data_IF_008426092688
#
_entry.id   IF_008426092688
#
_cell.length_a   1.000
_cell.length_b   1.000
_cell.length_c   1.000
_cell.angle_alpha   90.00
_cell.angle_beta   90.00
_cell.angle_gamma   90.00
#
_symmetry.space_group_name_H-M   'P 1'
#
loop_
_entity.id
_entity.type
_entity.pdbx_description
1 polymer ?
#
# COMPACT_ATOMS: atom_id res chain seq x y z
N UNK A 1 49.68 -19.37 7.58
CA UNK A 1 49.18 -17.76 8.21
C UNK A 1 48.20 -17.54 8.81
N UNK A 2 48.20 -16.99 9.86
CA UNK A 2 46.91 -17.05 10.57
C UNK A 2 46.68 -15.86 11.14
N UNK A 3 46.05 -14.94 10.64
CA UNK A 3 45.69 -13.67 11.14
C UNK A 3 44.44 -14.05 12.11
N UNK A 4 44.62 -12.81 13.41
CA UNK A 4 43.85 -13.02 14.36
C UNK A 4 42.87 -11.76 14.51
N UNK A 5 41.83 -12.18 14.27
CA UNK A 5 40.25 -11.02 15.30
C UNK A 5 40.66 -9.49 15.09
N UNK A 6 39.65 -8.63 14.59
CA UNK A 6 39.01 -7.37 14.89
C UNK A 6 37.89 -7.20 15.47
N UNK A 7 37.58 -7.57 16.61
CA UNK A 7 35.75 -7.51 17.43
C UNK A 7 36.06 -5.88 17.68
N UNK A 8 35.52 -4.95 17.11
CA UNK A 8 34.96 -3.51 17.35
C UNK A 8 34.49 -3.67 18.38
N UNK A 9 34.94 -3.47 19.58
CA UNK A 9 34.31 -3.18 20.80
C UNK A 9 34.40 -1.51 21.16
N UNK A 10 32.90 -1.09 21.20
CA UNK A 10 33.03 0.35 21.30
C UNK A 10 33.78 0.64 22.67
N UNK A 11 34.68 2.03 22.83
CA UNK A 11 35.32 2.53 23.66
C UNK A 11 34.27 2.68 25.17
N UNK A 12 35.15 2.63 26.07
CA UNK A 12 34.25 2.14 27.63
C UNK A 12 34.28 3.98 27.85
N UNK A 13 33.01 4.24 28.06
CA UNK A 13 32.86 5.58 28.66
C UNK A 13 31.96 6.43 28.01
N UNK A 14 31.26 5.90 26.84
CA UNK A 14 29.95 6.94 26.18
C UNK A 14 28.65 6.73 26.90
N UNK A 15 28.16 7.82 26.59
CA UNK A 15 26.83 7.90 27.04
C UNK A 15 26.10 6.53 26.57
N UNK A 16 25.23 5.59 27.30
CA UNK A 16 24.64 4.26 27.01
C UNK A 16 23.82 4.75 25.94
N UNK A 17 24.08 3.61 24.70
CA UNK A 17 23.08 3.83 23.46
C UNK A 17 21.62 3.60 23.98
N UNK A 18 21.45 4.73 23.44
CA UNK A 18 19.70 5.69 23.91
C UNK A 18 18.89 4.43 23.64
N UNK A 19 18.19 3.97 24.65
CA UNK A 19 17.38 2.52 24.92
C UNK A 19 16.74 2.13 23.87
N UNK A 20 17.35 1.07 23.06
CA UNK A 20 16.21 0.78 21.79
C UNK A 20 15.03 0.04 22.37
N UNK A 21 14.00 1.52 22.19
CA UNK A 21 12.54 1.36 22.45
C UNK A 21 11.99 0.50 22.06
N UNK A 22 11.71 -0.73 23.18
CA UNK A 22 11.09 -1.65 22.89
C UNK A 22 9.66 -1.66 22.30
N UNK A 23 9.69 -1.10 21.31
CA UNK A 23 8.36 -1.15 20.03
C UNK A 23 8.52 -2.92 19.58
N UNK A 24 7.38 -3.02 19.58
CA UNK A 24 7.04 -4.68 18.70
C UNK A 24 7.71 -4.69 17.35
N UNK A 25 7.91 -5.70 16.75
CA UNK A 25 8.13 -6.00 15.80
C UNK A 25 7.59 -5.24 14.58
N UNK A 26 8.02 -4.62 14.10
CA UNK A 26 7.65 -3.44 13.05
C UNK A 26 6.68 -3.78 12.15
N UNK A 27 5.44 -3.53 11.70
CA UNK A 27 4.40 -4.40 11.01
C UNK A 27 5.02 -4.78 9.53
N UNK A 28 5.39 -5.58 8.62
CA UNK A 28 5.10 -5.98 7.50
C UNK A 28 5.17 -5.50 6.31
N UNK A 29 4.35 -4.22 6.35
CA UNK A 29 4.03 -3.45 5.68
C UNK A 29 4.27 -2.05 6.11
N UNK A 30 5.21 -1.28 5.66
CA UNK A 30 5.27 0.45 5.74
C UNK A 30 5.81 0.86 4.62
N UNK A 31 4.78 2.31 4.94
CA UNK A 31 4.87 3.44 3.77
C UNK A 31 5.43 4.66 4.43
N UNK A 32 6.57 5.22 3.81
CA UNK A 32 7.17 6.97 4.26
C UNK A 32 6.98 7.70 3.12
N UNK A 33 6.57 9.18 3.41
CA UNK A 33 6.62 9.97 2.64
C UNK A 33 7.21 11.49 3.20
N UNK A 34 7.98 11.94 2.35
CA UNK A 34 8.25 12.62 3.15
C UNK A 34 7.74 13.78 3.01
N UNK A 35 7.06 15.29 4.21
CA UNK A 35 6.32 16.35 4.19
C UNK A 35 7.39 17.06 3.37
N UNK A 36 6.75 17.87 2.16
CA UNK A 36 7.28 18.94 1.71
C UNK A 36 6.65 20.45 1.87
N UNK A 37 7.60 21.58 2.54
CA UNK A 37 6.91 22.90 2.93
C UNK A 37 6.68 23.66 1.65
N UNK A 38 7.10 23.33 0.43
CA UNK A 38 7.22 24.38 -1.05
C UNK A 38 5.85 23.78 -1.98
N UNK A 39 4.86 23.93 -1.91
CA UNK A 39 4.53 23.34 -3.70
C UNK A 39 4.09 24.14 -4.67
N UNK A 40 4.30 23.79 -5.98
CA UNK A 40 4.26 24.27 -7.41
C UNK A 40 2.42 24.19 -7.13
N UNK A 41 1.98 25.67 -7.26
CA UNK A 41 0.21 25.29 -7.44
C UNK A 41 -0.17 25.15 -8.50
N UNK A 42 0.85 25.59 -9.62
CA UNK A 42 0.24 25.37 -10.98
C UNK A 42 -0.04 23.84 -11.26
N UNK A 43 0.99 22.99 -10.98
CA UNK A 43 1.18 21.52 -10.99
C UNK A 43 0.27 21.00 -10.40
N UNK A 44 -0.40 21.64 -8.91
CA UNK A 44 -1.13 21.30 -8.08
C UNK A 44 -2.91 21.46 -9.01
N UNK A 45 -3.12 22.78 -9.27
CA UNK A 45 -4.49 22.93 -10.11
C UNK A 45 -4.48 21.66 -11.01
N UNK A 46 -3.34 21.55 -11.99
CA UNK A 46 -3.46 20.99 -13.44
C UNK A 46 -3.60 19.24 -12.61
N UNK A 47 -3.03 18.84 -11.51
CA UNK A 47 -2.77 17.89 -11.03
C UNK A 47 -4.04 16.95 -11.62
N UNK A 48 -5.54 17.21 -11.64
CA UNK A 48 -6.76 16.28 -11.92
C UNK A 48 -6.29 15.61 -13.59
N UNK A 49 -6.06 16.59 -14.19
CA UNK A 49 -5.47 16.32 -15.98
C UNK A 49 -4.31 15.58 -15.93
N UNK A 50 -3.40 15.88 -15.19
CA UNK A 50 -1.77 15.16 -15.50
C UNK A 50 -2.14 14.05 -14.75
N UNK A 51 -2.60 13.56 -13.95
CA UNK A 51 -2.96 12.84 -13.35
C UNK A 51 -3.86 11.10 -14.44
N UNK A 52 -4.48 12.44 -15.48
CA UNK A 52 -5.39 11.11 -16.68
C UNK A 52 -4.38 10.00 -17.06
N UNK A 53 -3.36 10.13 -17.90
CA UNK A 53 -2.66 9.08 -18.53
C UNK A 53 -2.40 7.75 -17.68
N UNK A 54 -1.17 8.57 -16.55
CA UNK A 54 -0.93 7.42 -15.50
C UNK A 54 -2.56 6.55 -14.87
N UNK A 55 -3.74 7.33 -14.57
CA UNK A 55 -4.81 6.65 -13.87
C UNK A 55 -5.39 6.01 -15.21
N UNK A 56 -5.35 5.93 -16.17
CA UNK A 56 -5.73 4.83 -17.72
C UNK A 56 -4.90 3.50 -17.09
N UNK A 57 -2.95 3.72 -17.55
CA UNK A 57 -2.38 2.91 -17.35
C UNK A 57 -2.36 2.00 -16.06
N UNK A 58 -2.94 2.70 -14.87
CA UNK A 58 -3.14 2.30 -13.48
C UNK A 58 -4.08 1.02 -13.71
N UNK A 59 -5.70 1.91 -14.27
CA UNK A 59 -6.61 1.24 -14.23
C UNK A 59 -6.86 0.25 -15.59
N UNK A 60 -6.03 -0.08 -16.39
CA UNK A 60 -5.84 -0.98 -17.46
C UNK A 60 -4.88 -2.28 -16.56
N UNK A 61 -4.15 -2.08 -15.63
CA UNK A 61 -3.61 -3.00 -15.03
C UNK A 61 -4.24 -3.87 -13.95
N UNK A 62 -5.07 -2.75 -13.25
CA UNK A 62 -5.99 -3.24 -12.17
C UNK A 62 -7.52 -2.77 -12.02
N UNK A 63 -7.80 -2.83 -12.77
CA UNK A 63 -8.81 -2.66 -13.34
C UNK A 63 -10.01 -3.63 -13.29
N UNK A 64 -11.03 -3.87 -13.72
CA UNK A 64 -12.02 -4.56 -14.16
C UNK A 64 -12.78 -4.55 -14.86
N UNK A 65 -12.64 -5.57 -15.95
CA UNK A 65 -13.06 -5.07 -17.62
C UNK A 65 -14.35 -6.28 -17.68
N UNK A 66 -15.65 -5.32 -18.22
CA UNK A 66 -16.28 -6.30 -17.76
C UNK A 66 -17.50 -5.90 -18.91
N UNK A 67 -17.67 -7.17 -19.34
CA UNK A 67 -19.28 -6.47 -20.54
C UNK A 67 -20.33 -7.80 -20.42
N UNK A 68 -21.36 -7.24 -21.03
CA UNK A 68 -22.39 -7.96 -20.95
C UNK A 68 -22.43 -9.08 -22.26
N UNK A 69 -22.92 -10.34 -21.96
CA UNK A 69 -23.15 -11.15 -23.10
C UNK A 69 -24.41 -11.88 -22.96
N UNK A 70 -25.13 -11.43 -24.29
CA UNK A 70 -26.42 -12.52 -24.34
C UNK A 70 -26.26 -13.67 -24.22
N UNK A 71 -26.60 -14.45 -23.69
CA UNK A 71 -27.04 -15.77 -23.53
C UNK A 71 -27.54 -16.75 -24.45
N UNK A 72 -27.75 -17.65 -25.31
CA UNK A 72 -28.19 -18.33 -25.87
C UNK A 72 -29.59 -18.67 -25.76
N UNK A 73 -30.38 -18.26 -24.73
CA UNK A 73 -31.61 -17.96 -23.83
C UNK A 73 -32.35 -16.73 -23.84
N UNK A 74 -31.57 -15.74 -24.89
CA UNK A 74 -32.03 -14.12 -24.68
C UNK A 74 -31.44 -13.17 -23.86
N UNK A 75 -30.82 -13.70 -22.06
CA UNK A 75 -31.07 -13.15 -21.05
C UNK A 75 -29.59 -12.59 -21.04
N UNK A 76 -29.77 -11.55 -20.44
CA UNK A 76 -28.16 -10.85 -20.50
C UNK A 76 -27.25 -10.90 -19.20
N UNK A 77 -26.02 -11.16 -19.55
CA UNK A 77 -25.61 -12.02 -18.16
C UNK A 77 -24.13 -10.92 -18.09
N UNK A 78 -24.05 -9.91 -17.18
CA UNK A 78 -22.66 -9.51 -16.72
C UNK A 78 -21.29 -10.17 -16.90
N UNK A 79 -20.49 -10.06 -17.07
CA UNK A 79 -19.21 -10.99 -17.28
C UNK A 79 -17.66 -10.16 -17.00
N UNK A 80 -17.66 -10.69 -15.76
CA UNK A 80 -16.05 -9.31 -15.77
C UNK A 80 -15.28 -10.43 -15.33
N UNK A 81 -14.01 -9.61 -15.64
CA UNK A 81 -12.71 -9.74 -15.13
C UNK A 81 -11.83 -9.42 -14.55
N UNK A 82 -10.41 -9.45 -13.82
CA UNK A 82 -10.15 -8.42 -12.70
C UNK A 82 -8.51 -9.36 -12.42
N UNK A 83 -7.55 -8.31 -13.27
CA UNK A 83 -6.39 -8.94 -13.05
C UNK A 83 -5.96 -9.67 -11.81
N UNK A 84 -5.92 -8.07 -10.52
CA UNK A 84 -6.38 -8.24 -9.16
C UNK A 84 -7.24 -9.19 -8.58
N UNK A 85 -8.17 -9.54 -8.79
CA UNK A 85 -9.18 -11.10 -8.49
C UNK A 85 -8.72 -12.21 -8.81
N UNK A 86 -8.44 -12.36 -10.55
CA UNK A 86 -7.46 -13.56 -10.82
C UNK A 86 -6.11 -13.72 -10.18
N UNK A 87 -5.34 -12.64 -9.44
CA UNK A 87 -4.35 -13.14 -9.07
C UNK A 87 -4.49 -13.42 -7.53
N UNK A 88 -5.28 -12.56 -7.09
CA UNK A 88 -5.31 -13.19 -5.71
C UNK A 88 -6.01 -14.62 -5.54
N UNK A 89 -6.83 -14.63 -6.22
CA UNK A 89 -7.44 -15.90 -6.70
C UNK A 89 -6.41 -17.54 -6.88
N UNK A 90 -5.65 -17.24 -7.80
CA UNK A 90 -4.27 -18.15 -8.01
C UNK A 90 -3.58 -18.45 -6.49
N UNK A 91 -3.10 -16.56 -6.25
CA UNK A 91 -2.42 -16.81 -4.78
C UNK A 91 -2.93 -17.52 -3.61
N UNK A 92 -4.49 -17.32 -3.53
CA UNK A 92 -5.31 -18.31 -2.62
C UNK A 92 -4.90 -19.22 -2.66
N UNK A 93 -5.64 -20.14 -4.04
CA UNK A 93 -5.45 -22.10 -4.64
C UNK A 93 -4.11 -22.28 -4.56
N UNK A 94 -3.22 -21.79 -4.86
CA UNK A 94 -1.63 -22.18 -4.76
C UNK A 94 -1.42 -22.81 -3.19
N UNK A 95 -1.81 -21.41 -2.30
CA UNK A 95 -1.54 -21.57 -0.87
C UNK A 95 -2.17 -22.67 -0.09
N UNK A 96 -3.25 -22.46 -0.52
CA UNK A 96 -4.16 -24.41 0.25
C UNK A 96 -3.71 -25.14 -0.58
N UNK A 97 -3.77 -25.19 -1.99
CA UNK A 97 -3.01 -26.67 -2.54
C UNK A 97 -1.66 -26.63 -1.90
N UNK A 98 -0.71 -26.20 -2.31
CA UNK A 98 1.03 -26.15 -2.60
C UNK A 98 1.79 -25.89 -1.24
N UNK A 99 1.07 -25.01 -0.57
CA UNK A 99 1.88 -23.92 0.17
C UNK A 99 2.84 -22.91 0.01
N UNK A 100 2.64 -22.63 -1.22
CA UNK A 100 4.22 -22.19 -2.24
C UNK A 100 3.43 -20.86 -2.68
N UNK A 101 4.25 -19.90 -2.43
CA UNK A 101 4.08 -18.21 -2.99
C UNK A 101 5.56 -18.24 -4.13
N UNK A 102 4.93 -18.22 -5.13
CA UNK A 102 5.91 -18.09 -5.97
C UNK A 102 6.44 -16.88 -6.31
N UNK A 103 7.85 -16.50 -6.21
CA UNK A 103 8.93 -14.83 -6.07
C UNK A 103 8.44 -13.90 -6.91
N UNK A 104 8.46 -14.59 -8.13
CA UNK A 104 7.91 -13.75 -9.76
C UNK A 104 6.70 -13.14 -9.38
N UNK A 105 5.77 -14.02 -8.53
CA UNK A 105 4.29 -13.30 -8.17
C UNK A 105 4.55 -12.02 -7.64
N UNK A 106 5.57 -12.70 -6.20
CA UNK A 106 5.22 -11.73 -5.22
C UNK A 106 6.09 -10.46 -5.72
N UNK A 107 6.95 -10.83 -6.59
CA UNK A 107 8.10 -9.39 -6.96
C UNK A 107 6.94 -9.01 -7.91
N UNK A 108 6.18 -9.32 -8.40
CA UNK A 108 5.33 -8.36 -9.43
C UNK A 108 4.28 -7.60 -8.69
N UNK A 109 3.33 -8.49 -7.67
CA UNK A 109 2.34 -7.58 -7.03
C UNK A 109 3.09 -6.57 -5.81
N UNK A 110 4.10 -7.28 -5.63
CA UNK A 110 5.05 -6.09 -4.79
C UNK A 110 5.00 -4.77 -5.77
N UNK A 111 5.60 -4.57 -6.67
CA UNK A 111 5.80 -3.96 -7.59
C UNK A 111 4.93 -2.85 -8.25
N UNK A 112 3.41 -3.61 -8.89
CA UNK A 112 2.06 -3.56 -8.97
C UNK A 112 1.95 -2.42 -7.49
N UNK A 113 1.70 -2.82 -6.54
CA UNK A 113 1.34 -1.89 -5.07
C UNK A 113 2.62 -1.12 -5.22
N UNK A 114 3.36 -0.63 -5.39
CA UNK A 114 4.44 0.55 -5.10
C UNK A 114 3.99 1.27 -6.39
N UNK A 115 3.84 1.06 -7.51
CA UNK A 115 3.11 1.82 -8.36
C UNK A 115 1.69 2.20 -7.66
N UNK A 116 0.57 1.34 -7.78
CA UNK A 116 -0.31 1.98 -7.64
C UNK A 116 -0.25 3.34 -5.88
N UNK A 117 0.67 2.70 -4.99
CA UNK A 117 0.62 3.48 -4.04
C UNK A 117 1.32 5.35 -4.23
N UNK A 118 2.19 5.03 -5.26
CA UNK A 118 2.57 6.14 -6.08
C UNK A 118 1.76 7.06 -6.72
N UNK A 119 0.98 6.53 -7.33
CA UNK A 119 -0.40 7.21 -8.30
C UNK A 119 -1.25 7.40 -7.15
N UNK A 120 -1.86 6.83 -6.27
CA UNK A 120 -2.60 7.38 -5.11
C UNK A 120 -2.00 8.60 -4.35
N UNK A 121 -0.76 8.21 -3.49
CA UNK A 121 -0.21 9.35 -2.90
C UNK A 121 -0.05 10.85 -4.31
N UNK A 122 0.15 10.42 -5.29
CA UNK A 122 0.14 11.46 -6.32
C UNK A 122 -1.16 12.25 -5.97
N UNK A 123 -2.65 11.60 -6.28
CA UNK A 123 -3.66 11.61 -6.49
C UNK A 123 -4.39 12.22 -5.39
N UNK A 124 -3.91 11.94 -4.26
CA UNK A 124 -4.14 12.38 -2.71
C UNK A 124 -3.39 13.39 -2.27
N UNK A 125 -2.66 13.70 -3.15
CA UNK A 125 -2.02 15.09 -2.56
C UNK A 125 -0.54 14.61 -1.59
N UNK A 126 -0.14 13.76 -1.23
CA UNK A 126 0.71 13.48 -0.31
C UNK A 126 2.14 13.59 -0.84
N UNK A 127 2.58 13.57 -2.55
CA UNK A 127 3.36 13.82 -3.01
C UNK A 127 3.40 14.80 -4.31
N UNK A 128 4.32 15.74 -4.75
CA UNK A 128 4.43 16.85 -5.80
C UNK A 128 5.09 15.61 -7.16
N UNK A 129 5.69 14.78 -6.79
CA UNK A 129 6.48 14.04 -8.08
C UNK A 129 5.61 13.11 -8.63
N UNK A 130 5.63 13.76 -9.76
CA UNK A 130 5.13 12.69 -10.84
C UNK A 130 5.17 11.30 -11.24
N UNK A 131 4.61 10.09 -10.61
CA UNK A 131 4.68 8.90 -10.39
C UNK A 131 5.62 8.45 -11.60
N UNK A 132 6.86 7.88 -11.54
CA UNK A 132 7.62 6.99 -12.34
C UNK A 132 7.21 5.80 -12.65
N UNK A 133 7.37 5.03 -13.74
CA UNK A 133 6.76 3.79 -14.29
C UNK A 133 8.30 3.27 -13.58
N UNK A 134 9.40 3.51 -13.88
CA UNK A 134 10.88 2.95 -13.90
C UNK A 134 11.31 2.93 -12.56
N UNK A 135 11.41 4.58 -12.02
CA UNK A 135 12.67 4.52 -11.32
C UNK A 135 11.90 4.69 -9.56
N UNK A 136 12.72 4.18 -8.77
CA UNK A 136 12.10 3.96 -7.34
C UNK A 136 12.12 5.76 -6.86
N UNK A 137 11.00 6.23 -6.14
CA UNK A 137 10.85 7.60 -6.02
C UNK A 137 10.70 7.77 -5.08
N UNK A 138 10.49 8.78 -3.44
CA UNK A 138 10.50 9.00 -2.52
C UNK A 138 8.72 8.69 -1.70
N UNK A 139 8.29 6.98 -1.95
CA UNK A 139 7.44 6.59 -1.61
C UNK A 139 7.59 5.22 -1.28
N UNK A 140 8.86 5.23 -0.11
CA UNK A 140 9.79 3.98 0.33
C UNK A 140 8.13 2.88 0.82
N UNK A 141 8.08 2.04 0.07
CA UNK A 141 7.02 0.71 0.41
C UNK A 141 7.96 -0.38 0.38
N UNK A 142 8.15 -0.42 1.78
CA UNK A 142 8.77 -1.39 2.49
C UNK A 142 7.91 -2.72 2.36
N UNK A 143 7.52 -4.29 1.67
CA UNK A 143 7.03 -5.14 2.41
C UNK A 143 7.97 -6.29 2.34
N UNK A 144 8.06 -7.20 3.99
CA UNK A 144 8.66 -8.10 4.12
C UNK A 144 8.29 -9.56 3.34
N UNK A 145 9.01 -10.15 2.61
CA UNK A 145 9.30 -11.13 1.96
C UNK A 145 8.31 -12.26 3.16
N UNK A 146 7.24 -13.10 2.72
CA UNK A 146 6.79 -13.80 3.68
C UNK A 146 7.49 -15.19 3.19
N UNK A 147 7.86 -15.68 4.46
CA UNK A 147 8.28 -17.49 4.53
C UNK A 147 6.82 -18.28 4.68
N UNK A 148 6.16 -18.52 3.38
CA UNK A 148 5.13 -19.15 3.27
C UNK A 148 5.27 -20.50 3.73
N UNK A 149 6.32 -21.24 4.39
CA UNK A 149 5.94 -22.57 4.99
C UNK A 149 5.81 -21.86 6.80
N UNK A 150 5.81 -21.11 7.27
CA UNK A 150 6.08 -20.89 8.68
C UNK A 150 5.19 -19.89 9.19
N UNK A 151 5.16 -18.71 8.01
CA UNK A 151 4.00 -17.90 8.41
C UNK A 151 2.42 -17.66 8.17
N UNK A 152 2.25 -18.46 7.21
CA UNK A 152 1.34 -18.92 6.55
C UNK A 152 0.34 -20.37 7.01
N UNK A 153 -0.84 -20.25 7.50
CA UNK A 153 -1.18 -21.55 7.54
C UNK A 153 -2.42 -21.80 6.80
N UNK A 154 -3.05 -22.58 6.64
CA UNK A 154 -3.42 -23.51 5.48
C UNK A 154 -5.04 -22.91 5.36
N UNK A 155 -5.73 -22.69 6.24
CA UNK A 155 -6.63 -22.56 6.51
C UNK A 155 -7.15 -21.29 7.08
N UNK A 156 -6.60 -20.28 7.18
CA UNK A 156 -6.84 -18.75 7.85
C UNK A 156 -7.07 -17.63 6.67
N UNK A 157 -6.34 -17.94 5.57
CA UNK A 157 -6.83 -17.06 4.80
C UNK A 157 -8.17 -17.00 4.05
N UNK A 158 -9.04 -17.89 4.39
CA UNK A 158 -10.84 -18.01 4.29
C UNK A 158 -11.40 -17.12 5.15
N UNK A 159 -11.19 -17.42 6.73
CA UNK A 159 -11.23 -16.92 8.20
C UNK A 159 -10.73 -15.14 8.33
N UNK A 160 -9.84 -14.95 7.75
CA UNK A 160 -9.33 -13.31 7.42
C UNK A 160 -10.07 -12.61 7.07
N UNK A 161 -11.01 -13.10 6.04
CA UNK A 161 -11.94 -12.15 5.46
C UNK A 161 -13.13 -11.58 6.77
N UNK A 162 -13.38 -12.42 7.16
CA UNK A 162 -14.53 -12.65 8.37
C UNK A 162 -14.25 -11.03 9.34
N UNK A 163 -12.46 -11.55 9.73
CA UNK A 163 -12.36 -10.12 11.00
C UNK A 163 -11.48 -9.14 10.32
N UNK A 164 -11.85 -9.32 8.70
CA UNK A 164 -11.34 -8.10 8.90
C UNK A 164 -12.45 -6.69 8.02
N UNK A 165 -14.00 -7.24 8.22
CA UNK A 165 -15.04 -6.83 8.28
C UNK A 165 -15.26 -5.52 8.81
N UNK A 166 -14.85 -5.01 9.84
CA UNK A 166 -14.70 -4.26 11.20
C UNK A 166 -13.81 -2.99 10.27
N UNK A 167 -12.59 -3.48 9.95
CA UNK A 167 -11.27 -3.00 9.61
C UNK A 167 -12.06 -1.85 8.03
N UNK A 168 -12.76 -2.80 7.36
CA UNK A 168 -13.09 -2.38 6.25
C UNK A 168 -14.51 -1.41 6.61
N UNK A 169 -15.39 -1.51 7.42
CA UNK A 169 -16.33 -0.62 8.22
C UNK A 169 -15.27 1.12 9.00
N UNK A 170 -14.45 0.90 9.30
CA UNK A 170 -13.74 2.06 9.82
C UNK A 170 -13.16 2.50 9.19
N UNK A 171 -12.53 1.71 7.54
CA UNK A 171 -11.73 2.40 6.71
C UNK A 171 -12.64 3.34 6.25
N UNK A 172 -13.92 2.43 5.63
CA UNK A 172 -14.67 3.27 4.84
C UNK A 172 -15.27 4.74 5.54
N UNK A 173 -15.25 5.35 6.61
CA UNK A 173 -15.40 6.12 7.47
C UNK A 173 -14.67 7.42 7.37
N UNK A 174 -13.34 6.65 7.49
CA UNK A 174 -11.90 7.84 7.41
C UNK A 174 -11.71 8.01 6.24
N UNK A 175 -12.10 7.17 4.85
CA UNK A 175 -11.88 7.18 3.32
C UNK A 175 -12.57 8.59 3.09
N UNK A 176 -14.45 8.49 3.80
CA UNK A 176 -14.79 9.64 3.22
C UNK A 176 -14.04 11.08 3.77
N UNK A 177 -14.02 10.82 4.83
CA UNK A 177 -13.04 11.88 5.83
C UNK A 177 -11.42 12.40 4.84
N UNK A 178 -11.20 11.43 5.01
CA UNK A 178 -9.92 11.42 3.77
C UNK A 178 -10.29 11.97 2.67
N UNK A 179 -11.25 12.19 1.50
CA UNK A 179 -12.07 12.44 0.64
C UNK A 179 -12.42 14.03 0.92
N UNK A 180 -12.79 14.46 1.96
CA UNK A 180 -13.18 16.20 2.27
C UNK A 180 -12.27 16.81 2.86
N UNK A 181 -10.86 15.92 3.15
CA UNK A 181 -9.78 16.43 3.74
C UNK A 181 -9.14 16.79 2.23
N UNK A 182 -8.81 15.82 1.41
CA UNK A 182 -8.48 16.20 -0.15
C UNK A 182 -8.97 16.99 -0.87
N UNK A 183 -9.96 17.39 -1.01
CA UNK A 183 -10.58 18.97 -1.72
C UNK A 183 -9.92 19.53 -0.89
N UNK A 184 -9.76 19.66 0.80
CA UNK A 184 -9.83 21.22 1.23
C UNK A 184 -8.02 21.36 0.93
N UNK A 185 -7.84 20.26 1.15
CA UNK A 185 -5.87 20.06 0.89
C UNK A 185 -5.62 21.27 -0.60
N UNK A 186 -6.71 20.60 -1.13
CA UNK A 186 -6.55 20.70 -2.52
C UNK A 186 -6.78 22.62 -3.22
N UNK A 187 -7.65 22.48 -2.35
CA UNK A 187 -7.80 24.41 -2.34
C UNK A 187 -6.98 24.91 -1.31
N UNK A 188 -6.19 24.61 -0.20
CA UNK A 188 -5.51 25.27 0.92
C UNK A 188 -4.14 25.45 -0.21
N UNK A 189 -3.35 24.19 -0.48
CA UNK A 189 -2.74 24.67 -1.51
C UNK A 189 -2.58 25.22 -2.86
N UNK A 190 -3.89 25.60 -3.05
CA UNK A 190 -3.59 26.86 -4.38
C UNK A 190 -3.93 28.44 -3.86
N UNK A 191 -4.03 28.48 -2.28
CA UNK A 191 -4.17 29.52 -1.70
C UNK A 191 -2.89 29.78 -0.83
N UNK A 192 -2.54 28.86 0.03
CA UNK A 192 -1.23 29.14 0.32
C UNK A 192 -0.04 28.73 0.31
N UNK A 193 -0.10 27.36 -1.14
CA UNK A 193 1.63 26.74 -1.33
C UNK A 193 1.82 25.61 -0.56
N UNK A 194 0.52 25.52 0.40
CA UNK A 194 1.59 24.37 1.35
C UNK A 194 0.01 23.79 1.55
N UNK A 195 0.36 22.35 2.25
CA UNK A 195 -0.70 21.56 2.96
C UNK A 195 -0.62 21.58 4.22
N UNK A 196 -1.64 21.99 4.35
CA UNK A 196 -1.76 21.75 6.84
C UNK A 196 -1.14 20.50 7.17
N UNK A 197 -0.63 20.47 8.05
CA UNK A 197 -0.02 19.25 8.67
C UNK A 197 -0.98 18.27 9.02
N UNK A 198 -1.45 18.62 9.44
CA UNK A 198 -3.18 17.86 10.23
C UNK A 198 -3.70 16.94 8.85
N UNK A 199 -3.88 18.17 7.47
CA UNK A 199 -4.06 17.29 6.65
C UNK A 199 -3.75 15.69 6.28
N UNK A 200 -2.02 16.22 5.62
CA UNK A 200 -1.65 15.04 5.58
C UNK A 200 -0.85 13.85 6.35
N UNK A 201 -0.94 14.75 7.59
CA UNK A 201 -1.05 12.95 8.80
C UNK A 201 -2.25 12.52 8.85
N UNK A 202 -3.27 12.89 8.42
CA UNK A 202 -4.22 12.35 8.48
C UNK A 202 -4.97 11.21 7.21
N UNK A 203 -4.52 12.01 5.94
CA UNK A 203 -4.12 11.09 4.81
C UNK A 203 -3.11 10.50 5.04
N UNK A 204 -1.70 10.45 5.22
CA UNK A 204 -1.01 9.47 5.24
C UNK A 204 -1.15 8.51 6.33
N UNK A 205 -2.14 8.62 7.78
CA UNK A 205 -2.65 7.56 8.33
C UNK A 205 -3.41 6.40 7.66
N UNK A 206 -4.61 7.76 7.34
CA UNK A 206 -5.55 6.35 6.33
C UNK A 206 -4.86 5.47 5.18
N UNK A 207 -3.86 6.12 4.51
CA UNK A 207 -3.28 5.32 3.43
C UNK A 207 -2.04 4.14 4.52
N UNK A 208 -1.75 4.37 5.07
CA UNK A 208 -1.06 3.70 5.83
C UNK A 208 -2.06 2.32 6.67
N UNK A 209 -2.74 2.47 7.22
CA UNK A 209 -3.94 1.67 7.36
C UNK A 209 -4.07 0.71 6.58
N UNK A 210 -4.47 1.30 5.44
CA UNK A 210 -5.49 0.59 4.22
C UNK A 210 -3.95 -0.53 3.57
N UNK A 211 -3.11 0.38 3.55
CA UNK A 211 -1.74 -1.01 3.32
C UNK A 211 -1.79 -2.14 4.47
N UNK A 212 -1.84 -1.93 5.23
CA UNK A 212 -1.68 -2.77 6.28
C UNK A 212 -2.71 -3.85 6.16
N UNK A 213 -4.33 -3.39 5.60
CA UNK A 213 -5.18 -4.36 5.31
C UNK A 213 -5.03 -5.10 4.11
N UNK A 214 -4.28 -4.25 3.17
CA UNK A 214 -4.47 -4.72 1.81
C UNK A 214 -3.19 -5.89 1.96
N UNK A 215 -1.87 -5.56 2.49
CA UNK A 215 -1.31 -6.77 2.91
C UNK A 215 -1.65 -7.95 3.59
N UNK A 216 -2.39 -7.94 4.64
CA UNK A 216 -2.94 -8.61 5.66
C UNK A 216 -3.93 -9.68 4.29
N UNK A 217 -4.92 -9.22 3.66
CA UNK A 217 -6.42 -9.80 3.12
C UNK A 217 -5.60 -10.04 1.36
N UNK A 218 -5.05 -9.18 0.97
CA UNK A 218 -4.87 -9.56 -0.28
C UNK A 218 -3.65 -9.90 -1.04
N UNK A 219 -2.75 -9.16 -0.18
CA UNK A 219 -1.35 -9.84 -0.04
C UNK A 219 -0.99 -10.92 0.29
N UNK A 220 -1.78 -11.91 0.98
CA UNK A 220 -1.61 -12.71 1.95
C UNK A 220 -0.16 -12.53 3.03
N UNK A 221 0.50 -11.64 2.91
CA UNK A 221 1.86 -11.38 3.57
C UNK A 221 2.27 -11.85 4.55
N UNK A 222 1.50 -11.30 5.64
CA UNK A 222 1.15 -11.67 7.28
C UNK A 222 -0.15 -12.06 7.61
N UNK A 223 0.07 -13.32 9.02
CA UNK A 223 -0.52 -13.96 9.70
C UNK A 223 -1.15 -13.06 10.70
N UNK A 224 -0.25 -12.04 11.02
CA UNK A 224 -0.99 -11.11 12.18
C UNK A 224 -1.71 -10.05 11.81
N UNK A 225 -2.71 -9.43 12.55
CA UNK A 225 -4.09 -9.16 12.64
C UNK A 225 -3.45 -7.55 12.20
N UNK A 226 -3.71 -6.35 11.69
CA UNK A 226 -3.40 -5.75 11.48
C UNK A 226 -3.83 -4.21 12.66
N UNK A 227 -3.06 -3.68 13.08
CA UNK A 227 -3.64 -2.71 14.45
C UNK A 227 -4.26 -1.81 14.03
N UNK A 228 -5.43 -1.20 14.68
CA UNK A 228 -6.23 -0.18 14.53
C UNK A 228 -5.60 0.89 14.50
N UNK A 229 -4.44 1.34 13.84
CA UNK A 229 -3.52 2.59 13.84
C UNK A 229 -3.74 3.34 12.95
N UNK A 230 -3.29 5.16 12.79
CA UNK A 230 -3.32 6.01 11.68
C UNK A 230 -1.76 5.93 12.11
N UNK A 231 -0.74 5.47 12.52
CA UNK A 231 0.72 5.32 12.79
C UNK A 231 1.29 4.56 11.81
#
# INVERSE_FOLDING_TARGET
>A
MSETSGTNLPPPGGPPPPPVAAGGTPYAARVDVDYVDDRNRVTVAFRIILIIPIAIILNLLVGNIGTWVQTSGGSWVYISASIGGALFAATLLMLLFRQRYPRWWFDFLLELSRFAFRVGAYLVLLTDKYPSTVDAQDVELELDYPDAERDISRWMPLVKWFILIPHYIVLFFLAIGAYFVVIFSWFAILFTGRIPRGAFDYILGVGRWGLRVHAYGFLLITDEYPPFSLR
#
